data_IF_568026407386
#
_entry.id   IF_568026407386
#
_cell.length_a   1.000
_cell.length_b   1.000
_cell.length_c   1.000
_cell.angle_alpha   90.00
_cell.angle_beta   90.00
_cell.angle_gamma   90.00
#
_symmetry.space_group_name_H-M   'P 1'
#
loop_
_entity.id
_entity.type
_entity.pdbx_description
1 polymer ?
#
# COMPACT_ATOMS: atom_id res chain seq x y z
N UNK A 1 23.86 -11.83 1.70
CA UNK A 1 22.77 -12.34 2.17
C UNK A 1 22.17 -11.06 3.02
N UNK A 2 22.55 -9.95 3.73
CA UNK A 2 21.97 -8.99 4.44
C UNK A 2 20.50 -8.37 4.35
N UNK A 3 19.82 -8.35 3.45
CA UNK A 3 18.89 -7.56 2.89
C UNK A 3 17.70 -7.90 3.14
N UNK A 4 17.31 -9.40 2.57
CA UNK A 4 16.89 -10.45 3.44
C UNK A 4 16.37 -10.35 4.63
N UNK A 5 17.18 -10.30 5.10
CA UNK A 5 17.26 -10.52 6.85
C UNK A 5 16.84 -9.54 7.49
N UNK A 6 17.14 -8.32 6.94
CA UNK A 6 16.77 -7.17 7.32
C UNK A 6 15.34 -6.52 7.09
N UNK A 7 15.02 -7.54 5.42
CA UNK A 7 13.73 -6.83 5.16
C UNK A 7 12.82 -8.17 6.40
N UNK A 8 13.18 -9.19 6.52
CA UNK A 8 12.97 -10.39 7.52
C UNK A 8 12.34 -9.04 9.07
N UNK A 9 13.53 -8.60 9.59
CA UNK A 9 13.36 -8.50 10.95
C UNK A 9 12.37 -7.16 10.55
N UNK A 10 12.67 -6.27 9.54
CA UNK A 10 11.62 -4.90 9.24
C UNK A 10 9.59 -5.53 9.45
N UNK A 11 10.12 -6.87 8.77
CA UNK A 11 8.47 -7.15 8.48
C UNK A 11 7.97 -7.65 9.98
N UNK A 12 9.42 -8.09 10.67
CA UNK A 12 8.60 -9.06 12.00
C UNK A 12 8.68 -7.92 13.18
N UNK A 13 8.92 -6.37 12.81
CA UNK A 13 9.23 -5.16 13.53
C UNK A 13 7.76 -4.88 13.53
N UNK A 14 7.41 -3.90 14.66
CA UNK A 14 6.07 -3.14 15.28
C UNK A 14 5.56 -2.42 13.92
N UNK A 15 6.18 -1.74 12.69
CA UNK A 15 6.43 -1.32 11.89
C UNK A 15 4.75 -1.94 11.20
N UNK A 16 5.93 -3.29 10.60
CA UNK A 16 5.25 -4.32 8.98
C UNK A 16 3.55 -4.24 10.00
N UNK A 17 3.61 -4.17 11.35
CA UNK A 17 1.86 -5.07 11.75
C UNK A 17 1.41 -3.52 11.48
N UNK A 18 2.13 -2.74 12.32
CA UNK A 18 1.17 -1.06 11.91
C UNK A 18 0.82 -0.97 10.32
N UNK A 19 1.89 -1.12 9.69
CA UNK A 19 1.82 -1.00 8.40
C UNK A 19 0.64 -2.18 7.84
N UNK A 20 0.14 -3.21 8.54
CA UNK A 20 -0.66 -4.21 7.87
C UNK A 20 -1.97 -3.74 8.09
N UNK A 21 -2.01 -3.29 9.85
CA UNK A 21 -3.30 -2.55 10.43
C UNK A 21 -3.89 -1.71 9.84
N UNK A 22 -3.10 -0.97 8.90
CA UNK A 22 -3.25 0.51 8.13
C UNK A 22 -4.43 0.09 6.75
N UNK A 23 -3.11 -0.69 6.37
CA UNK A 23 -4.04 -1.00 4.75
C UNK A 23 -4.79 -2.36 5.31
N UNK A 24 -5.10 -2.89 6.81
CA UNK A 24 -6.11 -3.64 6.71
C UNK A 24 -7.51 -2.79 7.28
N UNK A 25 -7.75 -1.57 7.93
CA UNK A 25 -8.72 -0.64 8.26
C UNK A 25 -8.70 0.51 6.67
N UNK A 26 -7.76 0.49 5.93
CA UNK A 26 -8.07 1.29 4.82
C UNK A 26 -8.66 0.42 3.88
N UNK A 27 -8.25 -0.99 3.71
CA UNK A 27 -9.02 -1.29 2.64
C UNK A 27 -10.62 -2.04 3.65
N UNK A 28 -11.31 -1.74 4.61
CA UNK A 28 -12.21 -1.95 5.17
C UNK A 28 -13.25 -0.43 4.96
N UNK A 29 -12.67 0.67 4.75
CA UNK A 29 -13.18 1.76 4.62
C UNK A 29 -13.38 2.02 3.09
N UNK A 30 -14.68 1.89 2.62
CA UNK A 30 -15.01 2.30 1.08
C UNK A 30 -15.06 3.66 0.57
N UNK A 31 -14.61 4.42 1.14
CA UNK A 31 -14.21 5.61 1.08
C UNK A 31 -13.05 5.89 0.50
N UNK A 32 -11.75 5.40 0.96
CA UNK A 32 -10.72 4.98 1.12
C UNK A 32 -10.60 4.11 -0.57
N UNK A 33 -11.15 3.11 -0.76
CA UNK A 33 -11.20 2.09 -1.44
C UNK A 33 -11.49 3.53 -2.76
N UNK A 34 -12.96 4.11 -2.79
CA UNK A 34 -12.68 4.99 -3.93
C UNK A 34 -11.52 5.95 -4.19
N UNK A 35 -11.50 6.69 -3.03
CA UNK A 35 -10.11 7.48 -3.34
C UNK A 35 -9.09 7.04 -4.36
N UNK A 36 -8.74 5.82 -3.45
CA UNK A 36 -7.55 4.98 -4.17
C UNK A 36 -7.66 4.49 -5.76
N UNK A 37 -9.22 4.42 -6.18
CA UNK A 37 -9.67 3.88 -7.04
C UNK A 37 -9.54 4.76 -8.17
N UNK A 38 -10.05 6.08 -7.75
CA UNK A 38 -10.07 7.82 -8.28
C UNK A 38 -8.23 8.00 -8.78
N UNK A 39 -7.08 7.95 -7.91
CA UNK A 39 -6.15 7.95 -8.17
C UNK A 39 -5.42 6.82 -9.08
N UNK A 40 -5.94 5.64 -8.74
CA UNK A 40 -5.68 4.64 -9.60
C UNK A 40 -5.86 4.97 -11.39
N UNK A 41 -7.48 5.24 -11.41
CA UNK A 41 -7.97 5.63 -12.81
C UNK A 41 -7.29 6.70 -13.50
N UNK A 42 -6.80 7.74 -12.11
CA UNK A 42 -6.08 8.89 -12.80
C UNK A 42 -4.39 8.41 -13.46
N UNK A 43 -3.82 7.77 -12.56
CA UNK A 43 -2.46 7.40 -13.16
C UNK A 43 -2.56 6.06 -14.27
N UNK A 44 -3.87 5.45 -14.03
CA UNK A 44 -3.65 4.24 -15.14
C UNK A 44 -3.89 5.59 -16.49
N UNK A 45 -5.43 6.91 -16.54
CA UNK A 45 -5.21 7.42 -17.65
C UNK A 45 -4.46 8.43 -17.98
N UNK A 46 -3.63 8.74 -16.97
CA UNK A 46 -2.76 9.24 -17.59
C UNK A 46 -1.54 9.17 -18.20
N UNK A 47 -1.21 8.09 -18.54
CA UNK A 47 -0.07 7.09 -19.58
C UNK A 47 -0.67 7.03 -21.24
N UNK A 48 -2.16 7.03 -21.44
CA UNK A 48 -2.84 7.26 -22.55
C UNK A 48 -2.80 8.73 -23.05
N UNK A 49 -1.40 9.64 -23.78
CA UNK A 49 -2.04 10.82 -25.21
C UNK A 49 -0.44 10.79 -25.56
N UNK A 50 -0.33 9.84 -25.97
CA UNK A 50 0.50 10.00 -27.48
C UNK A 50 -0.26 10.14 -28.69
#
# INVERSE_FOLDING_TARGET
MALVDRIKRLMHSPQGRQARARAERMARDPRTQAKVRGLLARFRGGGRRH
#
